data_IF_535957931872
#
_entry.id   IF_535957931872
#
_cell.length_a   1.000
_cell.length_b   1.000
_cell.length_c   1.000
_cell.angle_alpha   90.00
_cell.angle_beta   90.00
_cell.angle_gamma   90.00
#
_symmetry.space_group_name_H-M   'P 1'
#
loop_
_entity.id
_entity.type
_entity.pdbx_description
1 polymer ?
#
# COMPACT_ATOMS: atom_id res chain seq x y z
N UNK A 1 15.17 -23.88 5.98
CA UNK A 1 14.94 -22.92 7.42
C UNK A 1 13.96 -21.80 7.58
N UNK A 2 12.83 -21.74 8.80
CA UNK A 2 11.85 -21.43 8.74
C UNK A 2 12.19 -19.99 9.33
N UNK A 3 12.09 -18.85 8.63
CA UNK A 3 11.87 -17.43 8.86
C UNK A 3 10.73 -16.87 9.23
N UNK A 4 10.32 -16.03 10.61
CA UNK A 4 8.59 -15.59 11.53
C UNK A 4 8.80 -14.13 10.78
N UNK A 5 8.08 -13.12 10.29
CA UNK A 5 8.09 -11.79 10.06
C UNK A 5 6.43 -11.66 10.56
N UNK A 6 6.65 -10.60 11.19
CA UNK A 6 4.99 -10.14 11.76
C UNK A 6 4.49 -8.68 11.33
N UNK A 7 3.56 -8.25 11.11
CA UNK A 7 3.13 -7.27 10.87
C UNK A 7 1.97 -6.62 11.80
N UNK A 8 1.36 -5.77 11.50
CA UNK A 8 0.25 -5.27 12.62
C UNK A 8 -0.82 -6.07 12.04
N UNK A 9 -1.28 -6.85 11.03
CA UNK A 9 -2.18 -7.36 10.81
C UNK A 9 -2.15 -9.18 10.16
N UNK A 10 -1.03 -9.63 10.57
CA UNK A 10 -0.52 -10.81 9.50
C UNK A 10 1.24 -11.36 10.48
N UNK A 11 0.91 -12.57 10.34
CA UNK A 11 2.11 -13.64 10.51
C UNK A 11 2.32 -14.45 8.92
N UNK A 12 3.49 -14.20 8.88
CA UNK A 12 4.45 -14.46 7.57
C UNK A 12 5.41 -15.50 7.90
N UNK A 13 5.24 -17.06 7.74
CA UNK A 13 6.33 -18.02 7.61
C UNK A 13 6.65 -18.09 6.00
N UNK A 14 8.24 -17.47 6.22
CA UNK A 14 9.17 -17.64 5.39
C UNK A 14 9.29 -19.16 5.14
N UNK A 15 9.95 -20.04 3.65
CA UNK A 15 10.49 -21.05 4.14
C UNK A 15 11.32 -21.44 2.79
N UNK A 16 12.21 -21.73 2.37
CA UNK A 16 13.25 -22.23 1.12
C UNK A 16 12.27 -21.89 -0.14
N UNK A 17 10.84 -22.47 -0.18
CA UNK A 17 10.38 -22.34 -1.28
C UNK A 17 8.87 -21.76 -1.34
N UNK A 18 8.36 -21.84 -0.27
CA UNK A 18 6.85 -20.78 0.07
C UNK A 18 7.09 -20.37 1.21
N UNK A 19 5.92 -19.46 1.10
CA UNK A 19 5.62 -18.15 2.22
C UNK A 19 3.68 -18.95 2.42
N UNK A 20 3.76 -18.88 3.71
CA UNK A 20 2.57 -18.55 4.31
C UNK A 20 2.38 -17.89 5.20
N UNK A 21 1.07 -17.02 4.91
CA UNK A 21 0.76 -15.44 5.22
C UNK A 21 -0.72 -16.22 6.43
N UNK A 22 -0.64 -16.17 7.39
CA UNK A 22 -1.76 -16.16 8.34
C UNK A 22 -2.65 -14.78 8.80
N UNK A 23 -3.71 -14.37 8.49
CA UNK A 23 -4.38 -13.25 9.36
C UNK A 23 -4.48 -13.33 10.76
N UNK A 24 -4.48 -11.86 11.71
CA UNK A 24 -3.81 -11.95 13.26
C UNK A 24 -5.70 -11.73 13.29
N UNK A 25 -6.05 -12.12 14.88
CA UNK A 25 -7.88 -12.28 14.84
C UNK A 25 -7.90 -10.18 15.46
N UNK A 26 -7.85 -9.64 14.45
CA UNK A 26 -8.09 -8.07 15.00
C UNK A 26 -8.79 -7.45 13.93
N UNK A 27 -9.23 -6.03 14.80
CA UNK A 27 -10.28 -5.59 14.09
C UNK A 27 -10.22 -3.75 14.49
N UNK A 28 -9.63 -2.94 13.52
CA UNK A 28 -8.94 -2.02 13.45
C UNK A 28 -10.16 -0.92 13.15
N UNK A 29 -11.83 -1.22 12.90
CA UNK A 29 -12.72 -0.47 12.53
C UNK A 29 -12.44 -0.36 10.87
N UNK A 30 -11.42 -0.51 10.12
CA UNK A 30 -11.15 -0.14 8.54
C UNK A 30 -10.60 -1.23 7.91
N UNK A 31 -10.35 -2.66 8.90
CA UNK A 31 -10.21 -3.84 9.06
C UNK A 31 -10.87 -4.71 9.89
N UNK A 32 -11.37 -5.90 9.58
CA UNK A 32 -11.85 -6.55 10.43
C UNK A 32 -11.88 -8.30 9.90
N UNK A 33 -10.91 -8.98 11.04
CA UNK A 33 -10.05 -10.56 10.98
C UNK A 33 -10.30 -10.71 12.42
N UNK A 34 -11.77 -9.98 12.87
CA UNK A 34 -12.03 -10.89 14.39
C UNK A 34 -12.14 -12.25 14.41
N UNK A 35 -13.34 -12.87 13.38
CA UNK A 35 -13.69 -14.47 13.39
C UNK A 35 -13.33 -15.07 12.35
N UNK A 36 -12.99 -16.18 12.45
CA UNK A 36 -12.27 -17.10 11.01
C UNK A 36 -12.68 -17.42 9.94
N UNK A 37 -14.12 -17.06 10.26
CA UNK A 37 -14.71 -16.69 8.68
C UNK A 37 -14.57 -15.70 7.90
N UNK A 38 -14.39 -14.59 8.55
CA UNK A 38 -13.87 -13.18 8.22
C UNK A 38 -12.36 -13.29 7.54
N UNK A 39 -11.52 -13.92 8.69
CA UNK A 39 -10.26 -14.10 7.76
C UNK A 39 -10.05 -15.11 6.63
N UNK A 40 -11.05 -16.39 6.87
CA UNK A 40 -11.20 -17.26 5.66
C UNK A 40 -11.32 -16.10 4.42
N UNK A 41 -12.35 -15.79 4.57
CA UNK A 41 -12.73 -14.41 3.56
C UNK A 41 -11.73 -13.84 2.69
N UNK A 42 -11.06 -13.16 3.65
CA UNK A 42 -9.86 -12.03 3.22
C UNK A 42 -8.55 -12.83 2.66
N UNK A 43 -8.36 -14.03 3.29
CA UNK A 43 -7.58 -15.07 2.22
C UNK A 43 -7.74 -15.08 1.04
N UNK A 44 -9.03 -15.33 0.64
CA UNK A 44 -9.16 -15.72 -0.97
C UNK A 44 -9.55 -14.34 -1.65
N UNK A 45 -9.85 -13.21 -0.80
CA UNK A 45 -9.77 -11.51 -1.31
C UNK A 45 -8.55 -11.58 -1.98
N UNK A 46 -7.54 -11.36 -1.06
CA UNK A 46 -5.98 -11.56 -1.27
C UNK A 46 -4.71 -12.09 -2.37
N UNK A 47 -5.97 -13.59 -2.69
CA UNK A 47 -5.59 -14.23 -3.82
C UNK A 47 -6.18 -13.87 -5.42
N UNK A 48 -7.68 -13.55 -4.81
CA UNK A 48 -8.18 -12.79 -6.11
C UNK A 48 -7.49 -11.42 -6.60
N UNK A 49 -7.05 -10.48 -5.68
CA UNK A 49 -7.14 -9.63 -5.72
C UNK A 49 -5.19 -9.26 -6.29
N UNK A 50 -4.60 -9.91 -6.00
CA UNK A 50 -3.20 -10.33 -6.29
C UNK A 50 -2.84 -10.89 -7.41
N UNK A 51 -3.58 -11.62 -7.85
CA UNK A 51 -3.17 -12.67 -9.09
C UNK A 51 -3.45 -11.66 -10.01
N UNK A 52 -4.32 -10.34 -10.42
CA UNK A 52 -4.43 -9.47 -11.25
C UNK A 52 -2.87 -8.92 -12.11
N UNK A 53 -2.46 -8.82 -11.06
CA UNK A 53 -0.57 -8.37 -10.82
C UNK A 53 0.32 -9.40 -10.38
N UNK A 54 0.19 -10.54 -10.24
CA UNK A 54 0.90 -11.61 -9.79
C UNK A 54 0.54 -13.27 -9.85
N UNK A 55 -0.20 -13.70 -10.89
CA UNK A 55 -0.90 -14.88 -11.01
C UNK A 55 -0.11 -15.75 -10.93
N UNK A 56 1.11 -16.36 -10.52
CA UNK A 56 1.90 -17.25 -10.45
C UNK A 56 2.59 -17.68 -9.36
N UNK A 57 2.26 -16.55 -8.42
CA UNK A 57 2.75 -16.48 -6.77
C UNK A 57 1.63 -17.15 -5.80
N UNK A 58 0.73 -16.50 -6.21
CA UNK A 58 -0.58 -17.33 -5.47
C UNK A 58 -0.87 -18.50 -5.44
N UNK A 59 -0.90 -19.72 -4.97
CA UNK A 59 -0.97 -21.13 -4.96
C UNK A 59 -2.19 -21.09 -4.34
N UNK A 60 -2.83 -20.72 -3.22
CA UNK A 60 -4.23 -21.26 -2.37
C UNK A 60 -4.18 -21.06 -1.17
N UNK A 61 -5.79 -20.92 -0.67
CA UNK A 61 -5.66 -20.63 0.75
C UNK A 61 -5.81 -22.66 1.11
N UNK A 62 -5.00 -22.81 2.65
CA UNK A 62 -4.79 -23.56 2.89
C UNK A 62 -5.37 -23.74 4.32
N UNK A 63 -6.11 -24.51 5.14
CA UNK A 63 -6.68 -24.74 5.86
C UNK A 63 -5.51 -25.32 7.17
N UNK A 64 -5.50 -24.69 8.70
CA UNK A 64 -4.63 -25.15 9.66
C UNK A 64 -5.55 -26.13 10.82
N UNK A 65 -4.84 -27.29 11.23
CA UNK A 65 -6.04 -28.24 11.45
C UNK A 65 -5.55 -28.48 12.61
N UNK A 66 -5.87 -28.46 13.95
CA UNK A 66 -5.65 -29.51 15.41
C UNK A 66 -6.40 -30.48 15.43
N UNK A 67 -5.50 -31.29 15.63
CA UNK A 67 -5.94 -33.19 15.72
C UNK A 67 -6.15 -33.33 17.63
N UNK A 68 -6.16 -32.45 18.20
CA UNK A 68 -5.60 -32.27 19.63
C UNK A 68 -4.71 -32.86 20.30
N UNK A 69 -3.88 -33.11 19.44
CA UNK A 69 -2.31 -32.85 19.91
C UNK A 69 -1.26 -32.39 19.22
N UNK A 70 -1.38 -31.97 17.62
CA UNK A 70 -0.52 -31.78 17.04
C UNK A 70 -1.53 -30.71 15.77
N UNK A 71 -0.27 -29.74 15.27
CA UNK A 71 -0.91 -28.54 13.73
C UNK A 71 -0.62 -29.07 13.05
N UNK A 72 -1.20 -28.85 11.93
CA UNK A 72 -1.22 -29.72 10.66
C UNK A 72 -1.41 -28.79 9.26
N UNK A 73 -0.92 -28.10 8.61
CA UNK A 73 -1.47 -27.27 7.34
C UNK A 73 -2.07 -27.96 5.92
N UNK A 74 -3.12 -28.14 5.47
CA UNK A 74 -3.22 -28.65 4.34
C UNK A 74 -4.86 -29.71 4.78
N UNK A 75 -5.07 -30.84 3.70
CA UNK A 75 -5.85 -31.66 4.20
C UNK A 75 -5.55 -32.52 5.23
N UNK A 76 -6.59 -32.80 6.24
CA UNK A 76 -6.87 -33.97 6.95
C UNK A 76 -7.95 -33.71 8.15
N UNK A 77 -7.85 -34.74 9.03
CA UNK A 77 -8.82 -35.01 10.07
C UNK A 77 -8.68 -33.90 11.36
N UNK A 78 -9.98 -33.40 12.19
CA UNK A 78 -9.46 -32.08 12.61
C UNK A 78 -10.28 -31.28 12.66
N UNK A 79 -10.35 -30.34 13.60
CA UNK A 79 -10.83 -28.83 13.63
C UNK A 79 -10.15 -28.30 12.99
N UNK A 80 -10.71 -27.13 12.10
CA UNK A 80 -10.31 -25.93 10.99
C UNK A 80 -10.21 -25.11 12.42
N UNK A 81 -8.80 -24.87 12.70
CA UNK A 81 -8.38 -23.26 13.74
C UNK A 81 -7.76 -22.28 13.42
N UNK A 82 -7.53 -22.05 11.94
CA UNK A 82 -7.01 -20.79 11.12
C UNK A 82 -6.75 -21.31 9.47
N UNK A 83 -7.01 -20.37 8.90
CA UNK A 83 -6.34 -20.71 7.39
C UNK A 83 -5.33 -19.66 6.90
N UNK A 84 -4.16 -20.42 5.90
CA UNK A 84 -3.44 -19.55 5.62
C UNK A 84 -3.46 -19.63 4.09
N UNK A 85 -2.84 -18.19 3.49
CA UNK A 85 -2.44 -18.36 2.18
C UNK A 85 -1.38 -18.77 1.79
N UNK A 86 -1.19 -19.50 1.00
CA UNK A 86 0.04 -20.05 -0.09
C UNK A 86 0.54 -19.42 -0.90
N UNK A 87 1.91 -19.25 -1.25
CA UNK A 87 2.62 -18.32 -1.66
C UNK A 87 4.13 -18.88 -2.58
N UNK A 88 4.52 -18.65 -3.73
CA UNK A 88 5.25 -19.01 -4.24
C UNK A 88 6.85 -17.98 -3.27
N UNK A 89 7.82 -17.87 -3.30
CA UNK A 89 9.03 -17.74 -1.96
C UNK A 89 9.38 -16.69 -3.17
N UNK A 90 9.20 -15.40 -3.64
CA UNK A 90 10.14 -14.44 -4.24
C UNK A 90 11.71 -14.60 -3.80
N UNK A 91 12.53 -14.27 -4.53
CA UNK A 91 13.99 -13.80 -4.23
C UNK A 91 13.68 -12.34 -3.51
N UNK A 92 14.50 -12.43 -2.41
CA UNK A 92 14.13 -10.90 -1.70
C UNK A 92 15.15 -9.99 -2.16
N UNK A 93 16.16 -10.65 -3.03
CA UNK A 93 17.81 -9.65 -3.44
C UNK A 93 16.78 -9.65 -4.71
N UNK A 94 15.83 -9.67 -5.73
CA UNK A 94 15.29 -8.79 -6.64
C UNK A 94 13.80 -8.03 -6.11
N UNK A 95 13.14 -8.02 -4.63
CA UNK A 95 12.69 -7.01 -4.72
C UNK A 95 13.11 -6.05 -4.99
N UNK A 96 12.46 -4.80 -5.56
CA UNK A 96 12.51 -3.53 -5.86
C UNK A 96 13.53 -2.64 -5.09
N UNK A 97 12.67 -2.52 -3.40
CA UNK A 97 13.49 -2.16 -2.44
C UNK A 97 15.00 -2.36 -2.34
N UNK A 98 15.33 -3.97 -2.33
CA UNK A 98 16.61 -4.76 -2.38
C UNK A 98 17.80 -4.09 -3.34
N UNK A 99 16.81 -3.86 -4.99
CA UNK A 99 17.55 -3.66 -6.03
C UNK A 99 17.86 -2.42 -5.61
N UNK A 100 16.99 -1.49 -5.12
CA UNK A 100 17.27 0.04 -5.21
C UNK A 100 18.40 0.39 -4.23
N UNK A 101 18.59 -0.19 -2.67
CA UNK A 101 19.59 0.19 -2.03
C UNK A 101 20.66 -0.40 -2.59
N UNK A 102 20.98 -1.47 -3.35
CA UNK A 102 22.46 -1.64 -3.98
C UNK A 102 23.08 -0.68 -5.39
N UNK A 103 21.96 0.15 -5.63
CA UNK A 103 22.43 1.42 -6.85
C UNK A 103 22.03 0.36 -8.02
N UNK A 104 21.31 -0.94 -7.91
CA UNK A 104 21.20 -1.49 -9.34
C UNK A 104 20.11 -1.22 -10.13
N UNK A 105 18.83 -0.18 -9.71
CA UNK A 105 17.59 -0.29 -10.27
C UNK A 105 17.81 1.04 -11.17
N UNK A 106 18.00 0.51 -12.35
CA UNK A 106 18.12 0.95 -13.99
C UNK A 106 17.00 1.64 -14.72
N UNK A 107 16.55 2.02 -15.36
CA UNK A 107 15.89 3.08 -16.34
C UNK A 107 15.07 1.96 -16.95
N UNK A 108 15.62 0.63 -17.32
CA UNK A 108 15.08 -0.51 -17.89
C UNK A 108 13.93 -1.53 -17.09
N UNK A 109 14.40 -1.10 -16.40
CA UNK A 109 13.39 -2.06 -14.78
C UNK A 109 12.39 -1.07 -14.59
N UNK A 110 12.19 0.53 -14.48
CA UNK A 110 11.22 1.73 -14.40
C UNK A 110 10.35 1.60 -15.42
N UNK A 111 10.79 1.44 -17.10
CA UNK A 111 10.21 1.67 -18.02
C UNK A 111 8.92 -0.01 -17.75
N UNK A 112 9.86 -1.21 -17.62
CA UNK A 112 8.50 -2.67 -17.50
C UNK A 112 7.72 -1.91 -16.39
N UNK A 113 8.06 -1.75 -15.05
CA UNK A 113 7.26 -1.36 -13.78
C UNK A 113 5.64 -0.05 -14.81
N UNK A 114 6.30 0.97 -15.22
CA UNK A 114 5.28 1.84 -15.85
C UNK A 114 4.30 1.11 -17.21
N UNK A 115 5.26 0.28 -17.68
CA UNK A 115 4.20 -0.85 -18.73
C UNK A 115 3.32 -1.46 -18.09
N UNK A 116 3.74 -2.54 -17.29
CA UNK A 116 2.74 -3.32 -16.32
C UNK A 116 1.62 -2.36 -15.49
N UNK A 117 2.46 -1.15 -14.51
CA UNK A 117 0.82 -0.47 -14.22
C UNK A 117 0.03 0.12 -15.11
N UNK A 118 0.67 1.16 -16.24
CA UNK A 118 -0.34 1.51 -16.84
C UNK A 118 -1.33 0.65 -17.56
N UNK A 119 -0.79 -0.86 -18.08
CA UNK A 119 -1.62 -1.46 -18.66
C UNK A 119 -2.74 -2.29 -17.56
N UNK A 120 -2.50 -2.76 -16.28
CA UNK A 120 -3.30 -3.14 -14.99
C UNK A 120 -4.29 -1.68 -14.53
N UNK A 121 -3.75 -0.04 -14.57
CA UNK A 121 -4.86 0.42 -14.33
C UNK A 121 -5.90 0.63 -15.68
N UNK A 122 -5.48 0.76 -16.72
CA UNK A 122 -6.45 0.59 -17.86
C UNK A 122 -7.54 -0.47 -17.93
N UNK A 123 -6.56 -1.68 -17.44
CA UNK A 123 -7.73 -2.68 -17.52
C UNK A 123 -8.43 -3.37 -16.16
N UNK A 124 -8.10 -2.18 -15.49
CA UNK A 124 -8.53 -2.64 -13.43
C UNK A 124 -10.65 -1.80 -13.74
N UNK A 125 -10.89 -2.78 -12.87
CA UNK A 125 -12.37 -2.90 -12.96
C UNK A 125 -12.86 -1.40 -12.58
N UNK A 126 -13.58 -0.69 -13.47
CA UNK A 126 -14.65 0.43 -13.44
C UNK A 126 -16.42 0.23 -13.15
N UNK A 127 -16.54 0.91 -12.58
CA UNK A 127 -18.08 0.81 -12.17
C UNK A 127 -19.11 2.63 -11.95
N UNK A 128 -20.17 2.26 -11.82
CA UNK A 128 -20.55 3.66 -11.09
C UNK A 128 -20.62 3.94 -9.77
N UNK A 129 -20.06 2.24 -8.99
CA UNK A 129 -19.86 2.17 -6.80
C UNK A 129 -18.22 2.77 -6.75
N UNK A 130 -17.47 2.34 -8.34
CA UNK A 130 -15.93 2.32 -7.97
C UNK A 130 -15.91 4.37 -7.77
N UNK A 131 -16.53 4.61 -9.16
CA UNK A 131 -16.74 6.23 -9.13
C UNK A 131 -17.12 7.32 -8.41
N UNK A 132 -17.75 6.74 -7.42
CA UNK A 132 -18.22 7.04 -6.24
C UNK A 132 -16.72 7.49 -5.15
N UNK A 133 -16.08 6.63 -5.23
CA UNK A 133 -14.36 7.05 -4.61
C UNK A 133 -13.79 8.20 -5.47
N UNK A 134 -13.90 8.31 -6.30
CA UNK A 134 -13.13 9.64 -6.99
C UNK A 134 -14.16 10.62 -6.83
N UNK A 135 -15.25 10.84 -6.20
CA UNK A 135 -15.89 11.79 -5.65
C UNK A 135 -14.62 12.94 -4.55
N UNK A 136 -14.46 14.36 -4.78
CA UNK A 136 -13.58 15.16 -3.90
C UNK A 136 -14.07 14.79 -2.00
N UNK A 137 -15.66 15.00 -2.05
CA UNK A 137 -15.93 14.49 -1.01
C UNK A 137 -15.64 13.47 -0.39
N UNK A 138 -15.84 11.85 -0.86
CA UNK A 138 -15.65 11.37 -0.73
C UNK A 138 -14.18 10.74 -0.37
N UNK A 139 -13.29 11.25 -1.13
CA UNK A 139 -11.96 10.94 -0.94
C UNK A 139 -11.09 12.00 0.47
N UNK A 140 -12.23 12.93 0.62
CA UNK A 140 -12.06 13.80 1.56
C UNK A 140 -12.00 13.12 2.79
N UNK A 141 -12.93 11.90 3.06
CA UNK A 141 -13.00 11.22 4.61
C UNK A 141 -11.14 10.53 4.52
N UNK A 142 -10.91 10.10 3.73
CA UNK A 142 -9.56 9.65 3.83
C UNK A 142 -8.63 10.46 4.26
N UNK A 143 -8.33 11.85 4.03
CA UNK A 143 -7.54 12.81 4.39
C UNK A 143 -8.05 13.36 5.52
N UNK A 144 -9.05 13.55 6.09
CA UNK A 144 -9.95 13.97 7.56
C UNK A 144 -9.33 12.94 8.62
N UNK A 145 -9.50 11.52 7.74
CA UNK A 145 -9.42 10.69 9.30
C UNK A 145 -8.15 10.78 9.20
N UNK A 146 -7.11 10.49 8.30
CA UNK A 146 -5.42 10.91 8.53
C UNK A 146 -4.76 11.81 9.55
N UNK A 147 -5.43 13.06 8.85
CA UNK A 147 -5.19 14.82 9.85
C UNK A 147 -5.76 14.37 11.40
N UNK A 148 -7.34 13.59 11.53
CA UNK A 148 -7.61 13.18 13.22
C UNK A 148 -6.72 12.48 13.86
N UNK A 149 -6.24 11.16 13.32
CA UNK A 149 -5.56 10.54 13.71
C UNK A 149 -4.31 10.49 13.96
N UNK A 150 -3.68 11.66 13.34
CA UNK A 150 -2.49 12.17 13.45
C UNK A 150 -2.09 13.30 14.54
N UNK A 151 -3.30 13.95 15.31
CA UNK A 151 -3.22 14.42 16.23
C UNK A 151 -2.61 14.69 17.44
N UNK A 152 -2.78 13.73 18.17
CA UNK A 152 -1.87 12.77 18.95
C UNK A 152 -0.64 13.14 18.83
N UNK A 153 0.06 13.15 17.74
CA UNK A 153 1.68 12.63 17.53
C UNK A 153 2.10 13.86 17.15
N UNK A 154 1.17 15.38 17.12
CA UNK A 154 2.00 16.67 17.17
C UNK A 154 2.66 17.03 18.28
N UNK A 155 3.60 17.54 18.01
CA UNK A 155 5.25 17.72 18.75
C UNK A 155 5.77 16.69 18.98
N UNK A 156 5.45 15.47 18.43
CA UNK A 156 6.55 14.05 18.70
C UNK A 156 7.05 14.06 17.05
N UNK A 157 5.87 13.32 16.58
CA UNK A 157 6.42 13.20 15.44
C UNK A 157 6.27 14.09 13.90
N UNK A 158 5.56 15.10 14.16
CA UNK A 158 5.23 16.37 13.21
C UNK A 158 4.79 17.38 14.26
N UNK A 159 5.53 18.96 13.75
CA UNK A 159 5.54 19.91 14.18
C UNK A 159 3.91 20.52 14.15
N UNK A 160 3.21 21.74 15.05
CA UNK A 160 1.85 21.96 14.85
C UNK A 160 1.80 22.72 13.99
N UNK A 161 2.68 23.59 13.19
CA UNK A 161 2.78 24.47 12.42
C UNK A 161 3.21 23.67 10.81
N UNK A 162 3.70 22.44 10.64
CA UNK A 162 3.47 21.68 9.27
C UNK A 162 2.29 21.17 9.22
N UNK A 163 1.99 20.89 10.61
CA UNK A 163 0.32 19.65 10.09
C UNK A 163 -0.43 20.46 9.77
N UNK A 164 -0.56 22.39 10.22
CA UNK A 164 -2.31 23.12 9.96
C UNK A 164 -1.81 23.73 8.64
N UNK A 165 -0.31 23.37 7.97
CA UNK A 165 -0.19 23.75 6.92
C UNK A 165 -0.48 22.64 6.30
N UNK A 166 -0.45 21.96 5.87
CA UNK A 166 -0.11 20.16 5.31
C UNK A 166 -2.04 19.95 5.06
N UNK A 167 -2.29 20.58 6.25
CA UNK A 167 -3.96 20.61 6.42
C UNK A 167 -4.29 21.28 5.69
N UNK A 168 -4.51 22.54 5.87
CA UNK A 168 -4.91 23.88 5.04
C UNK A 168 -4.58 23.41 3.58
N UNK A 169 -3.93 23.42 3.60
CA UNK A 169 -3.41 22.96 1.48
C UNK A 169 -4.38 22.07 0.96
N UNK A 170 -3.99 21.09 2.01
CA UNK A 170 -5.01 19.92 1.58
C UNK A 170 -6.52 20.00 1.34
N UNK A 171 -7.26 21.30 2.36
CA UNK A 171 -8.49 21.63 1.70
C UNK A 171 -8.45 23.11 0.56
N UNK A 172 -7.76 23.16 0.91
CA UNK A 172 -7.68 24.56 -0.28
C UNK A 172 -7.62 23.60 -1.62
N UNK A 173 -6.89 22.64 -1.67
CA UNK A 173 -6.83 21.73 -2.71
C UNK A 173 -8.13 21.38 -3.33
N UNK A 174 -9.10 20.43 -2.62
CA UNK A 174 -10.60 20.08 -3.17
C UNK A 174 -10.95 21.11 -2.89
N UNK A 175 -11.09 22.46 -2.53
CA UNK A 175 -12.10 23.66 -2.98
C UNK A 175 -11.74 24.15 -4.44
N UNK A 176 -9.90 24.15 -4.66
CA UNK A 176 -9.76 24.77 -5.70
C UNK A 176 -10.08 24.22 -7.00
N UNK A 177 -9.81 22.60 -7.03
CA UNK A 177 -9.48 21.75 -8.32
C UNK A 177 -10.87 20.73 -8.02
N UNK A 178 -12.44 21.04 -7.42
CA UNK A 178 -13.42 19.67 -7.98
C UNK A 178 -13.23 19.73 -9.44
N UNK A 179 -13.27 20.46 -10.36
CA UNK A 179 -13.28 19.63 -11.55
C UNK A 179 -12.28 18.63 -12.45
N UNK A 180 -10.86 18.97 -11.43
CA UNK A 180 -9.99 18.32 -12.18
C UNK A 180 -10.37 16.73 -11.29
N UNK A 181 -11.50 16.49 -10.21
CA UNK A 181 -11.67 15.36 -9.32
C UNK A 181 -12.82 14.92 -10.76
N UNK A 182 -13.38 15.67 -11.00
CA UNK A 182 -14.80 15.56 -11.67
C UNK A 182 -14.54 14.67 -13.06
N UNK A 183 -13.33 15.81 -13.54
CA UNK A 183 -12.82 15.08 -14.92
C UNK A 183 -12.48 13.91 -14.57
N UNK A 184 -11.28 13.22 -13.49
CA UNK A 184 -10.96 12.02 -13.59
C UNK A 184 -11.75 10.93 -13.35
N UNK A 185 -13.45 11.43 -13.08
CA UNK A 185 -14.53 10.24 -13.02
C UNK A 185 -14.87 10.51 -14.22
N UNK A 186 -14.94 11.43 -14.89
CA UNK A 186 -15.74 11.29 -16.21
C UNK A 186 -14.81 10.68 -17.09
N UNK A 187 -13.49 10.43 -17.04
CA UNK A 187 -12.30 10.45 -17.88
C UNK A 187 -12.32 8.14 -17.61
N UNK A 188 -12.96 8.15 -16.72
CA UNK A 188 -12.92 6.82 -16.12
C UNK A 188 -11.51 6.35 -15.27
N UNK A 189 -11.02 7.47 -14.92
CA UNK A 189 -9.68 7.05 -14.19
C UNK A 189 -9.59 6.44 -12.62
N UNK A 190 -10.79 6.60 -12.19
CA UNK A 190 -11.10 5.77 -10.90
C UNK A 190 -10.95 4.06 -11.09
N UNK A 191 -10.28 3.51 -10.70
CA UNK A 191 -10.47 1.88 -11.10
C UNK A 191 -10.22 1.21 -9.51
N UNK A 192 -10.28 -0.33 -9.71
CA UNK A 192 -10.12 -1.08 -8.84
C UNK A 192 -8.76 -0.89 -8.66
N UNK A 193 -7.80 -0.11 -7.88
CA UNK A 193 -6.63 -0.56 -8.10
C UNK A 193 -5.62 -0.91 -7.23
N UNK A 194 -3.96 -1.20 -7.01
CA UNK A 194 -3.50 -1.68 -5.81
C UNK A 194 -3.60 -1.49 -4.79
N UNK A 195 -3.54 -0.32 -4.14
CA UNK A 195 -4.55 0.75 -3.11
C UNK A 195 -2.81 0.89 -1.82
N UNK A 196 -1.76 -0.04 -2.00
CA UNK A 196 -0.67 0.05 -1.17
C UNK A 196 0.94 -0.01 -2.03
N UNK A 197 0.95 0.46 -3.47
CA UNK A 197 1.88 -0.30 -4.46
C UNK A 197 3.36 0.91 -3.91
N UNK A 198 4.07 -0.01 -3.06
CA UNK A 198 5.13 0.55 -2.60
C UNK A 198 6.54 -0.66 -3.06
N UNK A 199 7.73 0.16 -3.29
CA UNK A 199 9.20 -0.65 -3.55
C UNK A 199 9.19 -2.24 -2.66
N UNK A 200 8.55 -2.28 -1.36
CA UNK A 200 9.00 -4.00 -1.00
C UNK A 200 7.87 -4.57 -2.00
N UNK A 201 6.53 -4.33 -2.49
CA UNK A 201 5.57 -5.00 -3.05
C UNK A 201 5.85 -5.16 -4.95
N UNK A 202 6.98 -4.73 -5.15
CA UNK A 202 7.46 -4.90 -6.71
C UNK A 202 8.37 -5.98 -6.60
N UNK A 203 8.55 -6.73 -7.21
CA UNK A 203 9.69 -7.72 -7.33
C UNK A 203 10.27 -7.59 -9.00
N UNK A 204 11.55 -7.63 -9.77
CA UNK A 204 11.93 -7.17 -10.85
C UNK A 204 12.60 -8.91 -11.23
N UNK A 205 11.51 -9.74 -11.52
CA UNK A 205 12.02 -10.90 -11.80
C UNK A 205 11.34 -10.68 -13.72
N UNK A 206 11.78 -11.49 -14.46
CA UNK A 206 11.17 -11.75 -15.70
C UNK A 206 9.32 -11.91 -15.61
N UNK A 207 8.53 -11.67 -15.16
CA UNK A 207 7.27 -11.33 -14.99
C UNK A 207 6.67 -10.54 -14.07
N UNK A 208 7.80 -10.05 -13.13
CA UNK A 208 7.69 -8.45 -12.75
C UNK A 208 6.46 -8.54 -11.62
N UNK A 209 6.29 -9.48 -11.06
CA UNK A 209 5.03 -9.76 -9.86
C UNK A 209 5.13 -8.59 -9.30
N UNK A 210 3.69 -7.89 -8.89
CA UNK A 210 3.69 -6.84 -7.79
C UNK A 210 2.37 -7.18 -6.94
N UNK A 211 2.69 -7.25 -5.68
CA UNK A 211 1.56 -8.27 -4.72
C UNK A 211 1.34 -7.63 -3.29
N UNK A 212 0.74 -8.03 -2.52
CA UNK A 212 -0.14 -7.32 -1.13
C UNK A 212 -1.00 -5.89 -1.28
N UNK A 213 -1.58 -6.11 -2.71
CA UNK A 213 -2.68 -5.09 -3.09
C UNK A 213 -3.66 -5.64 -2.23
N UNK A 214 -4.14 -3.92 -1.23
CA UNK A 214 -5.34 -3.78 -0.29
C UNK A 214 -6.68 -4.98 -0.35
N UNK A 215 -6.68 -6.19 0.46
CA UNK A 215 -7.52 -6.91 -0.04
C UNK A 215 -9.38 -7.09 1.09
N UNK A 216 -8.70 -5.70 1.83
CA UNK A 216 -9.77 -5.15 3.13
C UNK A 216 -10.83 -4.45 3.11
N UNK A 217 -10.26 -3.43 2.20
CA UNK A 217 -10.84 -2.17 2.29
C UNK A 217 -10.80 -1.28 1.12
N UNK A 218 -11.75 -1.12 0.22
CA UNK A 218 -12.16 -1.13 -0.84
C UNK A 218 -12.03 0.64 -0.91
N UNK A 219 -12.24 0.95 -0.07
CA UNK A 219 -11.99 2.99 -0.27
C UNK A 219 -10.57 3.33 -0.36
N UNK A 220 -9.72 2.22 0.05
CA UNK A 220 -8.22 2.24 0.04
C UNK A 220 -8.03 2.34 -1.76
N UNK A 221 -8.80 1.12 -2.36
CA UNK A 221 -8.41 0.37 -3.38
C UNK A 221 -8.93 1.25 -4.49
N UNK A 222 -9.87 1.72 -4.39
CA UNK A 222 -11.11 2.08 -5.28
C UNK A 222 -10.43 4.04 -5.46
N UNK A 223 -9.89 4.06 -6.21
CA UNK A 223 -9.39 5.58 -6.10
C UNK A 223 -8.53 5.73 -7.89
N UNK A 224 -8.34 6.82 -7.96
CA UNK A 224 -7.51 7.35 -8.75
C UNK A 224 -6.48 6.50 -9.04
N UNK A 225 -5.70 6.16 -10.54
CA UNK A 225 -5.16 5.96 -10.99
C UNK A 225 -3.68 6.24 -10.65
N UNK A 226 -3.70 7.90 -10.82
CA UNK A 226 -2.63 8.64 -10.16
C UNK A 226 -2.18 8.27 -8.90
N UNK A 227 -3.17 8.13 -7.75
CA UNK A 227 -3.58 7.88 -6.45
C UNK A 227 -2.46 6.76 -5.89
N UNK A 228 -2.21 5.68 -7.04
CA UNK A 228 -1.91 4.50 -6.82
C UNK A 228 -0.43 4.62 -7.18
N UNK A 229 -0.09 5.13 -8.28
CA UNK A 229 1.61 5.12 -8.47
C UNK A 229 2.15 5.75 -7.87
N UNK A 230 1.27 7.01 -7.52
CA UNK A 230 1.91 8.14 -6.64
C UNK A 230 2.55 7.92 -5.30
N UNK A 231 2.13 7.02 -5.37
CA UNK A 231 2.78 5.86 -3.45
C UNK A 231 3.88 5.39 -4.09
N UNK A 232 4.41 4.64 -4.99
CA UNK A 232 5.38 4.11 -5.84
C UNK A 232 6.60 5.10 -5.67
N UNK A 233 5.80 6.53 -6.42
CA UNK A 233 6.54 7.64 -6.83
C UNK A 233 7.15 8.07 -5.07
N UNK A 234 6.15 8.62 -4.55
CA UNK A 234 6.51 9.16 -2.98
C UNK A 234 7.66 7.84 -2.31
N UNK A 235 7.37 6.92 -2.20
CA UNK A 235 8.03 5.72 -1.55
C UNK A 235 9.95 5.76 -2.31
N UNK A 236 10.22 6.40 -3.41
CA UNK A 236 11.18 6.39 -4.10
C UNK A 236 11.86 7.62 -3.49
N UNK A 237 10.89 8.56 -3.75
CA UNK A 237 11.69 10.23 -3.08
C UNK A 237 11.92 10.46 -1.64
N UNK A 238 11.02 9.17 -0.54
CA UNK A 238 11.50 8.85 0.51
C UNK A 238 13.01 8.49 0.85
N UNK A 239 13.08 7.53 0.05
CA UNK A 239 14.15 6.95 -0.41
C UNK A 239 15.73 7.39 -0.85
N UNK A 240 15.12 8.77 -1.29
CA UNK A 240 15.89 9.53 -1.91
C UNK A 240 16.15 9.57 -3.79
N UNK A 241 15.41 8.93 -4.27
CA UNK A 241 15.03 7.79 -5.30
C UNK A 241 14.51 9.17 -6.36
N UNK A 242 14.84 10.31 -5.83
CA UNK A 242 14.15 11.61 -6.73
C UNK A 242 14.18 11.74 -8.34
N UNK A 243 15.38 11.29 -8.85
CA UNK A 243 16.13 11.12 -10.36
C UNK A 243 15.27 10.03 -10.65
N UNK A 244 14.98 8.78 -10.08
CA UNK A 244 14.48 7.52 -10.38
C UNK A 244 12.80 7.58 -10.52
N UNK A 245 12.37 8.28 -9.53
CA UNK A 245 10.61 8.55 -9.28
C UNK A 245 10.91 9.39 -10.60
N UNK A 246 10.96 10.51 -11.12
CA UNK A 246 10.58 11.32 -11.94
C UNK A 246 10.68 10.51 -13.58
N UNK A 247 11.54 9.43 -13.69
CA UNK A 247 12.14 9.03 -14.90
C UNK A 247 10.53 7.97 -14.85
N UNK A 248 10.68 7.59 -13.50
CA UNK A 248 8.92 6.03 -13.65
C UNK A 248 8.25 6.70 -14.12
N UNK A 249 7.65 8.23 -13.62
CA UNK A 249 6.41 9.04 -13.86
C UNK A 249 6.66 9.27 -15.08
N UNK A 250 7.53 9.50 -16.25
CA UNK A 250 7.87 10.19 -17.19
C UNK A 250 7.65 8.48 -18.58
N UNK A 251 7.76 7.33 -17.97
CA UNK A 251 7.48 6.58 -18.79
C UNK A 251 5.65 6.59 -18.15
N UNK A 252 5.29 6.39 -17.12
CA UNK A 252 3.96 6.27 -17.36
C UNK A 252 2.60 7.30 -17.73
N UNK A 253 3.35 8.08 -17.35
CA UNK A 253 2.20 9.52 -18.04
C UNK A 253 2.32 9.23 -19.19
N UNK A 254 3.49 9.02 -19.82
CA UNK A 254 3.92 8.31 -21.45
C UNK A 254 2.52 7.62 -22.16
N UNK A 255 2.75 6.27 -21.39
CA UNK A 255 1.89 5.27 -21.52
C UNK A 255 0.07 5.28 -21.20
N UNK A 256 -0.04 5.88 -19.80
CA UNK A 256 -1.20 5.71 -19.49
C UNK A 256 -1.37 7.30 -19.79
N UNK A 257 -1.15 7.82 -20.86
CA UNK A 257 -1.82 9.26 -21.72
C UNK A 257 -2.20 9.91 -20.49
N UNK A 258 -1.72 10.36 -19.85
CA UNK A 258 -2.04 11.22 -18.74
C UNK A 258 -1.31 12.79 -18.73
N UNK A 259 -2.13 13.95 -18.71
CA UNK A 259 -2.03 15.04 -19.38
C UNK A 259 -2.65 16.20 -17.73
N UNK A 260 -1.64 17.26 -17.83
CA UNK A 260 -2.39 18.27 -16.60
C UNK A 260 -2.41 17.95 -15.32
N UNK A 261 -1.97 16.56 -14.81
CA UNK A 261 -2.30 16.03 -13.68
C UNK A 261 -1.31 16.34 -12.56
N UNK A 262 0.07 16.98 -12.99
CA UNK A 262 0.99 17.32 -12.02
C UNK A 262 0.88 18.24 -10.64
N UNK A 263 -0.63 18.72 -10.52
CA UNK A 263 -0.62 19.01 -9.22
C UNK A 263 -1.74 17.95 -8.33
N UNK A 264 -2.47 17.29 -9.04
CA UNK A 264 -3.03 15.91 -8.60
C UNK A 264 -2.06 15.33 -8.29
N UNK A 265 -0.87 14.81 -8.78
CA UNK A 265 -0.07 13.96 -8.85
C UNK A 265 0.66 14.23 -6.97
N UNK A 266 1.00 15.69 -7.29
CA UNK A 266 1.74 16.52 -5.86
C UNK A 266 0.73 15.73 -4.70
N UNK A 267 -0.60 16.72 -4.61
CA UNK A 267 -1.78 16.39 -3.91
C UNK A 267 -1.61 14.62 -3.52
N UNK A 268 -1.63 13.88 -4.24
CA UNK A 268 -1.57 12.60 -4.10
C UNK A 268 -0.85 11.71 -3.60
N UNK A 269 0.83 12.62 -3.94
CA UNK A 269 1.96 12.44 -3.06
C UNK A 269 1.71 13.03 -1.53
N UNK A 270 1.17 14.12 -1.77
CA UNK A 270 1.30 14.75 0.02
C UNK A 270 0.25 13.39 0.78
N UNK A 271 -0.35 13.01 0.14
CA UNK A 271 -1.53 12.37 0.60
C UNK A 271 -1.15 10.73 1.09
N UNK A 272 -0.06 10.03 0.35
CA UNK A 272 0.64 8.86 0.74
C UNK A 272 1.82 9.02 1.39
N UNK A 273 2.36 10.11 1.61
CA UNK A 273 3.15 10.45 2.77
C UNK A 273 2.41 10.63 4.14
N UNK A 274 1.65 11.36 4.44
CA UNK A 274 0.93 11.49 5.45
C UNK A 274 0.39 10.55 5.90
N UNK A 275 0.10 9.69 4.70
CA UNK A 275 -0.10 8.21 5.28
C UNK A 275 0.93 7.31 5.87
N UNK A 276 1.67 7.27 5.22
CA UNK A 276 3.05 6.48 5.33
C UNK A 276 3.76 7.20 7.34
N UNK A 277 3.27 8.74 6.46
CA UNK A 277 4.24 9.22 8.47
C UNK A 277 3.06 8.70 9.47
N UNK A 278 1.19 8.60 9.46
CA UNK A 278 0.81 8.63 10.07
C UNK A 278 1.04 6.56 10.46
N UNK A 279 0.87 5.94 9.80
CA UNK A 279 0.99 4.60 10.64
C UNK A 279 2.30 4.42 11.04
N UNK A 280 3.22 4.89 10.87
CA UNK A 280 4.56 4.80 11.85
C UNK A 280 4.18 5.36 13.03
N UNK A 281 3.58 6.50 13.12
CA UNK A 281 3.44 6.99 14.16
C UNK A 281 2.74 6.20 14.64
N UNK A 282 2.19 5.05 14.46
CA UNK A 282 0.72 4.34 15.43
C UNK A 282 1.85 3.39 16.28
N UNK A 283 2.66 2.99 15.71
CA UNK A 283 4.23 2.29 16.28
C UNK A 283 4.33 2.64 17.62
N UNK A 284 4.43 3.88 18.04
CA UNK A 284 4.41 4.54 19.07
C UNK A 284 3.29 4.06 20.22
N UNK A 285 2.55 4.03 19.91
CA UNK A 285 1.31 3.49 20.91
C UNK A 285 1.66 1.86 21.44
N UNK A 286 2.27 1.25 21.26
CA UNK A 286 2.51 -0.09 21.62
C UNK A 286 3.77 -0.03 22.81
N UNK A 287 3.22 -0.44 23.69
CA UNK A 287 3.67 -0.31 25.59
C UNK A 287 5.03 -0.99 25.22
N UNK A 288 4.90 -2.45 24.41
CA UNK A 288 6.61 -3.37 23.81
C UNK A 288 7.37 -2.56 23.14
N UNK A 289 7.52 -1.66 22.40
CA UNK A 289 8.49 -1.56 21.88
C UNK A 289 9.04 -0.69 22.94
N UNK A 290 10.90 -0.95 22.33
CA UNK A 290 12.36 -0.18 23.43
C UNK A 290 12.07 1.02 22.62
N UNK A 291 13.24 1.76 23.51
CA UNK A 291 12.86 3.39 23.45
C UNK A 291 14.37 3.61 22.17
N UNK A 292 14.92 2.87 21.58
CA UNK A 292 15.68 2.75 20.51
C UNK A 292 14.39 3.15 19.22
N UNK A 293 13.53 1.92 19.35
CA UNK A 293 13.07 1.46 18.12
C UNK A 293 11.76 2.98 18.33
N UNK A 294 11.45 3.30 19.52
CA UNK A 294 10.68 4.37 19.66
C UNK A 294 11.64 6.05 18.86
N UNK A 295 12.13 5.85 18.99
CA UNK A 295 13.20 7.07 18.35
C UNK A 295 13.64 6.61 17.17
N UNK A 296 13.90 5.53 16.68
CA UNK A 296 13.64 5.24 15.41
C UNK A 296 12.09 5.50 14.40
N UNK A 297 11.10 5.15 15.05
CA UNK A 297 9.91 5.30 14.64
C UNK A 297 9.41 6.88 14.66
N UNK A 298 10.07 7.45 15.51
CA UNK A 298 9.55 9.38 15.78
C UNK A 298 10.47 9.53 14.05
N UNK A 299 12.07 9.79 14.14
CA UNK A 299 12.43 9.92 13.19
C UNK A 299 11.87 9.40 11.29
N UNK A 300 11.79 8.23 11.25
CA UNK A 300 11.02 8.01 10.40
C UNK A 300 9.77 8.74 9.82
N UNK A 301 9.22 8.75 10.82
CA UNK A 301 7.70 9.39 10.90
C UNK A 301 7.75 10.45 10.26
N UNK A 302 8.60 11.69 10.97
CA UNK A 302 9.02 13.13 10.95
C UNK A 302 9.23 13.33 9.07
N UNK A 303 10.68 12.36 9.07
CA UNK A 303 10.77 12.21 7.19
C UNK A 303 9.91 11.87 6.78
N UNK A 304 8.65 11.21 7.01
CA UNK A 304 7.45 11.28 5.98
C UNK A 304 6.72 12.96 5.85
N UNK A 305 6.45 13.41 6.87
CA UNK A 305 5.75 14.64 6.95
C UNK A 305 6.48 15.66 6.41
N UNK A 306 7.70 15.98 6.12
CA UNK A 306 9.02 16.50 5.77
C UNK A 306 8.79 16.50 4.45
N UNK A 307 9.00 15.07 3.60
CA UNK A 307 8.60 14.92 2.45
C UNK A 307 7.14 15.37 2.09
N UNK A 308 5.95 15.13 2.95
CA UNK A 308 4.84 15.76 2.68
C UNK A 308 4.48 16.97 2.01
N UNK A 309 5.58 18.00 3.15
CA UNK A 309 5.64 19.41 3.15
C UNK A 309 6.52 20.10 1.97
N UNK A 310 7.35 18.81 1.35
CA UNK A 310 8.16 19.80 0.13
C UNK A 310 7.62 19.44 -0.51
N UNK A 311 6.46 18.63 -1.33
CA UNK A 311 5.49 19.13 -2.28
C UNK A 311 4.55 19.83 -2.50
N UNK A 312 4.41 21.03 -1.35
CA UNK A 312 3.79 22.14 -0.97
C UNK A 312 4.35 23.27 -1.88
N UNK A 313 5.68 23.64 -2.12
CA UNK A 313 6.41 24.04 -2.36
C UNK A 313 6.54 25.07 -3.76
#
# INVERSE_FOLDING_TARGET
MVSLIQTHISIVFLTDKFVYKIKKPVNFGFLDFSTLKKRHYYCHQEIILNRRLSKEIYIGVLPIIYDGKNYRMGIGEGRIVEYAVKMKRLPDEMLMKSVFFRGELKGEHLKKIAKVLARFHRNARNSSDINKFGKPEIFKINTDENFKQVQKYIGTTIQKRDFDTLKRWTENFYNSNVALFMSRINSEKIRDCHGDLHMEHVCLTENLPIFDCIEFNNRFRYTDIIADIAFLLMDLEYHGGNTLSKKLWDFYKEIANEHDVNSLLDFYKIYRAIVRGKVNSFQLDDANIGMEKKEETIETSRKYFQLASSYIE
#
